data_IF_566071741823
#
_entry.id   IF_566071741823
#
_cell.length_a   1.000
_cell.length_b   1.000
_cell.length_c   1.000
_cell.angle_alpha   90.00
_cell.angle_beta   90.00
_cell.angle_gamma   90.00
#
_symmetry.space_group_name_H-M   'P 1'
#
loop_
_entity.id
_entity.type
_entity.pdbx_description
1 polymer ?
#
# COMPACT_ATOMS: atom_id res chain seq x y z
N UNK A 1 13.30 -11.45 5.90
CA UNK A 1 12.34 -10.24 6.49
C UNK A 1 10.86 -10.98 6.07
N UNK A 2 9.85 -10.04 6.77
CA UNK A 2 8.69 -9.87 6.47
C UNK A 2 8.18 -8.17 5.81
N UNK A 3 7.43 -8.70 4.73
CA UNK A 3 6.73 -7.05 4.13
C UNK A 3 5.49 -7.49 4.13
N UNK A 4 5.26 -6.65 4.09
CA UNK A 4 3.22 -6.32 4.15
C UNK A 4 3.29 -5.10 2.60
N UNK A 5 3.13 -5.27 1.79
CA UNK A 5 2.66 -4.42 0.24
C UNK A 5 1.14 -4.03 0.62
N UNK A 6 1.00 -2.50 0.89
CA UNK A 6 0.26 -2.13 0.16
C UNK A 6 -0.62 -1.51 -0.79
N UNK A 7 -1.82 -1.21 -1.32
CA UNK A 7 -2.16 -0.64 -1.91
C UNK A 7 -2.38 0.65 -1.43
N UNK A 8 -1.70 1.86 -2.01
CA UNK A 8 -1.64 3.39 -1.60
C UNK A 8 -3.39 3.35 -1.95
N UNK A 9 -3.83 3.41 -3.11
CA UNK A 9 -5.06 4.38 -3.61
C UNK A 9 -6.15 3.42 -2.51
N UNK A 10 -6.53 2.05 -2.57
CA UNK A 10 -7.15 1.75 -1.78
C UNK A 10 -7.89 1.80 -0.35
N UNK A 11 -6.28 2.03 0.51
CA UNK A 11 -5.97 2.16 1.77
C UNK A 11 -6.06 4.08 2.16
N UNK A 12 -5.15 4.33 1.27
CA UNK A 12 -4.80 5.90 1.90
C UNK A 12 -5.76 7.30 1.14
N UNK A 13 -6.60 6.49 0.08
CA UNK A 13 -7.70 7.15 -0.62
C UNK A 13 -9.11 6.96 -1.09
N UNK A 14 -9.25 5.91 -0.06
CA UNK A 14 -10.70 4.98 0.42
C UNK A 14 -11.98 6.30 -0.28
N UNK A 15 -12.88 5.80 -0.72
CA UNK A 15 -14.07 6.67 -1.16
C UNK A 15 -14.87 7.21 0.07
N UNK A 16 -14.97 6.08 1.09
CA UNK A 16 -15.06 6.77 2.12
C UNK A 16 -14.34 7.92 2.63
N UNK A 17 -13.18 7.87 2.69
CA UNK A 17 -12.03 8.73 2.77
C UNK A 17 -12.55 10.19 2.63
N UNK A 18 -12.74 9.82 1.06
CA UNK A 18 -12.68 10.89 0.04
C UNK A 18 -14.45 12.03 -0.13
N UNK A 19 -15.01 10.90 0.13
CA UNK A 19 -16.32 11.31 0.29
C UNK A 19 -16.63 12.38 1.88
N UNK A 20 -16.34 11.88 3.21
CA UNK A 20 -16.31 12.51 4.02
C UNK A 20 -15.64 13.88 4.39
N UNK A 21 -14.31 14.02 3.52
CA UNK A 21 -13.38 15.02 3.54
C UNK A 21 -14.04 16.18 2.66
N UNK A 22 -14.52 17.25 2.27
CA UNK A 22 -15.52 17.83 1.62
C UNK A 22 -13.82 19.05 0.97
N UNK A 23 -12.59 19.07 1.50
CA UNK A 23 -11.32 19.52 0.50
C UNK A 23 -10.56 18.85 0.15
N UNK A 24 -10.72 17.65 0.64
CA UNK A 24 -9.68 16.04 -0.25
C UNK A 24 -10.87 16.20 -1.18
N UNK A 25 -12.02 16.28 -1.01
CA UNK A 25 -13.09 15.53 -2.40
C UNK A 25 -12.53 16.57 -3.85
N UNK A 26 -13.01 17.82 -3.15
CA UNK A 26 -12.43 18.84 -4.05
C UNK A 26 -11.19 18.82 -4.66
N UNK A 27 -9.99 18.59 -3.56
CA UNK A 27 -8.48 18.52 -4.32
C UNK A 27 -8.38 17.26 -5.18
N UNK A 28 -9.32 15.98 -4.65
CA UNK A 28 -9.03 14.89 -5.34
C UNK A 28 -9.63 15.19 -6.89
N UNK A 29 -10.66 15.41 -6.96
CA UNK A 29 -12.10 15.97 -8.34
C UNK A 29 -10.74 16.90 -9.14
N UNK A 30 -9.84 17.83 -8.65
CA UNK A 30 -8.93 18.65 -9.38
C UNK A 30 -8.14 18.28 -10.10
N UNK A 31 -7.16 17.52 -9.20
CA UNK A 31 -6.12 16.60 -9.13
C UNK A 31 -6.76 15.20 -10.66
N UNK A 32 -7.76 14.81 -10.52
CA UNK A 32 -8.51 13.64 -11.38
C UNK A 32 -8.43 14.83 -12.76
N UNK A 33 -8.68 15.37 -12.84
CA UNK A 33 -8.86 16.16 -13.88
C UNK A 33 -7.82 16.83 -14.98
N UNK A 34 -6.78 17.33 -14.00
CA UNK A 34 -5.80 17.69 -14.88
C UNK A 34 -4.32 17.79 -14.54
N UNK A 35 -3.89 16.80 -13.53
CA UNK A 35 -2.66 16.55 -12.80
C UNK A 35 -1.40 15.34 -12.96
N UNK A 36 -0.84 15.78 -13.92
CA UNK A 36 0.55 15.08 -13.97
C UNK A 36 1.25 14.33 -12.76
N UNK A 37 0.66 15.20 -11.27
CA UNK A 37 2.09 14.92 -10.33
C UNK A 37 0.97 13.91 -9.53
N UNK A 38 1.86 13.20 -8.65
CA UNK A 38 1.66 12.24 -7.32
C UNK A 38 0.62 12.69 -6.58
N UNK A 39 -0.48 11.64 -6.85
CA UNK A 39 -1.86 11.55 -6.16
C UNK A 39 -1.18 12.34 -4.09
N UNK A 40 -0.03 11.93 -3.74
CA UNK A 40 0.19 12.27 -2.25
C UNK A 40 1.17 13.62 -2.65
N UNK A 41 1.12 14.27 -3.59
CA UNK A 41 1.46 16.03 -4.11
C UNK A 41 0.15 16.89 -3.88
N UNK A 42 -0.97 16.26 -3.96
CA UNK A 42 -1.94 17.23 -4.45
C UNK A 42 -3.15 16.83 -3.68
N UNK A 43 -3.40 15.85 -2.96
CA UNK A 43 -4.40 15.11 -2.15
C UNK A 43 -3.73 14.95 -0.86
N UNK A 44 -4.54 15.24 0.45
CA UNK A 44 -4.20 15.04 1.50
C UNK A 44 -4.40 13.72 1.83
N UNK A 45 -3.42 12.44 2.26
CA UNK A 45 -3.86 11.26 2.34
C UNK A 45 -4.44 11.08 4.13
N UNK A 46 -5.41 9.57 4.04
CA UNK A 46 -6.22 9.51 5.63
C UNK A 46 -4.98 9.31 6.34
N UNK A 47 -4.41 9.60 7.05
CA UNK A 47 -3.51 9.83 8.31
C UNK A 47 -3.72 8.85 9.28
N UNK A 48 -4.67 8.94 9.27
CA UNK A 48 -5.22 7.74 10.37
C UNK A 48 -5.58 6.33 10.36
N UNK A 49 -5.88 6.21 9.00
CA UNK A 49 -5.81 4.99 8.35
C UNK A 49 -4.23 4.74 8.32
N UNK A 50 -3.50 5.36 7.58
CA UNK A 50 -2.07 4.92 7.10
C UNK A 50 -1.85 5.07 9.04
N UNK A 51 -1.62 5.44 9.77
CA UNK A 51 -0.99 5.23 11.50
C UNK A 51 -1.53 3.96 11.62
N UNK A 52 -2.58 3.77 11.32
CA UNK A 52 -3.36 2.30 11.87
C UNK A 52 -2.63 1.23 10.95
N UNK A 53 -2.43 1.16 10.03
CA UNK A 53 -1.94 0.04 8.92
C UNK A 53 -0.65 -0.18 9.55
N UNK A 54 0.04 1.05 9.45
CA UNK A 54 1.81 1.39 10.37
C UNK A 54 1.91 0.46 12.01
N UNK A 55 1.15 1.25 12.46
CA UNK A 55 1.42 0.48 13.76
C UNK A 55 1.11 -1.30 13.76
N UNK A 56 0.06 -1.27 13.15
CA UNK A 56 -0.11 -2.79 12.97
C UNK A 56 0.89 -4.23 12.19
N UNK A 57 1.53 -3.51 11.15
CA UNK A 57 2.26 -3.64 10.31
C UNK A 57 3.72 -4.20 11.41
N UNK A 58 4.21 -3.44 11.91
CA UNK A 58 5.20 -3.02 12.77
C UNK A 58 5.30 -3.67 14.64
N UNK A 59 3.83 -4.05 14.62
CA UNK A 59 3.53 -4.82 15.69
C UNK A 59 3.77 -5.98 15.31
N UNK A 60 3.46 -6.01 14.38
CA UNK A 60 3.28 -7.75 14.01
C UNK A 60 4.89 -8.20 12.63
N UNK A 61 5.64 -7.75 13.03
CA UNK A 61 7.08 -7.72 13.14
C UNK A 61 7.00 -7.51 11.20
N UNK A 62 6.33 -6.44 10.88
CA UNK A 62 6.49 -6.41 9.01
C UNK A 62 7.35 -5.39 8.96
N UNK A 63 7.65 -5.04 7.95
CA UNK A 63 7.87 -3.93 7.02
C UNK A 63 7.19 -3.41 5.96
N UNK A 64 6.63 -1.88 5.51
CA UNK A 64 5.27 -1.60 4.78
C UNK A 64 6.58 -1.61 3.25
N UNK A 65 5.55 -1.44 2.52
CA UNK A 65 5.95 -1.72 0.92
C UNK A 65 5.21 -1.12 0.19
N UNK A 66 5.20 -0.17 -0.70
CA UNK A 66 4.22 0.55 -1.67
C UNK A 66 3.61 -0.70 -3.19
N UNK A 67 2.34 -0.95 -3.47
CA UNK A 67 2.41 -1.84 -4.19
C UNK A 67 2.23 -0.94 -5.73
N UNK A 68 2.67 -1.19 -6.92
CA UNK A 68 3.09 -1.20 -8.24
C UNK A 68 4.18 0.19 -7.66
N UNK A 69 4.44 1.49 -8.92
CA UNK A 69 5.45 2.21 -9.20
C UNK A 69 5.20 3.88 -8.98
N UNK A 70 3.63 3.70 -9.11
CA UNK A 70 3.54 5.21 -9.31
C UNK A 70 3.73 5.68 -7.80
N UNK A 71 4.17 4.69 -6.81
CA UNK A 71 4.60 5.41 -5.50
C UNK A 71 5.76 4.61 -5.10
N UNK A 72 6.84 5.50 -4.72
CA UNK A 72 7.78 4.74 -4.24
C UNK A 72 8.28 5.10 -2.72
N UNK A 73 8.86 4.44 -2.26
CA UNK A 73 10.02 4.14 -0.73
C UNK A 73 9.97 5.76 -0.69
N UNK A 74 10.85 6.41 -1.37
CA UNK A 74 11.70 7.77 -1.06
C UNK A 74 10.23 8.77 -1.43
N UNK A 75 9.60 8.52 -1.85
CA UNK A 75 7.41 9.92 -1.81
C UNK A 75 7.21 9.42 -0.31
N UNK A 76 7.21 8.38 0.32
CA UNK A 76 7.12 8.26 1.68
C UNK A 76 7.86 8.93 2.34
N UNK A 77 8.81 8.62 2.49
CA UNK A 77 9.48 9.31 3.41
C UNK A 77 9.74 10.48 3.13
N UNK A 78 10.14 11.19 2.14
CA UNK A 78 9.75 13.10 1.68
C UNK A 78 8.57 13.84 2.33
N UNK A 79 7.13 12.73 2.31
CA UNK A 79 6.02 12.89 2.67
C UNK A 79 5.97 13.00 4.29
N UNK A 80 7.31 12.28 4.81
CA UNK A 80 6.69 12.05 6.32
C UNK A 80 5.99 11.42 7.00
N UNK A 81 5.63 10.46 5.92
CA UNK A 81 4.35 9.29 6.31
C UNK A 81 4.69 7.97 7.04
N UNK A 82 6.15 7.81 6.44
CA UNK A 82 6.87 6.51 7.33
C UNK A 82 8.07 6.94 7.19
N UNK A 83 8.85 6.33 8.21
CA UNK A 83 10.43 6.28 8.64
C UNK A 83 11.07 5.46 7.81
N UNK A 84 12.53 5.95 7.61
CA UNK A 84 13.34 4.83 6.97
C UNK A 84 12.98 3.15 7.35
N UNK A 85 13.14 3.35 8.40
CA UNK A 85 13.03 1.87 9.36
C UNK A 85 11.57 1.36 8.59
N UNK A 86 10.58 1.98 8.93
CA UNK A 86 9.39 0.91 8.60
C UNK A 86 9.48 0.56 7.14
N UNK A 87 10.03 1.20 6.18
CA UNK A 87 9.41 0.61 4.97
C UNK A 87 10.76 -0.16 4.34
N UNK A 88 10.48 -1.12 3.74
CA UNK A 88 11.53 -2.28 3.29
C UNK A 88 11.98 -1.23 2.60
N UNK A 89 13.84 -1.60 1.66
CA UNK A 89 14.17 -1.56 1.10
C UNK A 89 14.30 -1.09 -0.19
N UNK A 90 14.23 -0.45 -1.38
CA UNK A 90 14.35 -0.34 -3.03
C UNK A 90 15.25 -1.52 -3.25
N UNK A 91 14.91 -2.34 -4.60
CA UNK A 91 15.92 -3.33 -5.05
C UNK A 91 15.68 -3.00 -6.54
N UNK A 92 16.87 -3.12 -7.35
CA UNK A 92 16.50 -3.38 -9.17
C UNK A 92 16.03 -4.76 -9.23
N UNK A 93 15.27 -4.65 -10.18
CA UNK A 93 13.98 -6.20 -9.99
C UNK A 93 14.63 -6.02 -11.72
N UNK A 94 15.16 -7.64 -11.90
CA UNK A 94 15.31 -7.90 -13.50
C UNK A 94 13.77 -8.79 -13.86
N UNK A 95 13.41 -7.47 -14.20
CA UNK A 95 12.00 -7.86 -14.59
C UNK A 95 12.13 -7.29 -16.27
N UNK A 96 10.99 -7.75 -17.05
CA UNK A 96 11.10 -7.17 -18.55
C UNK A 96 10.41 -6.15 -18.86
N UNK A 97 11.12 -5.87 -20.08
CA UNK A 97 10.89 -4.47 -20.28
C UNK A 97 9.30 -3.99 -20.59
N UNK A 98 8.50 -3.18 -20.00
CA UNK A 98 7.26 -2.82 -20.02
C UNK A 98 6.49 -3.87 -19.43
N UNK A 99 6.77 -4.66 -18.52
CA UNK A 99 6.22 -5.29 -17.35
C UNK A 99 5.91 -4.35 -16.23
N UNK A 100 4.69 -3.48 -15.98
CA UNK A 100 4.29 -2.65 -15.29
C UNK A 100 2.86 -3.70 -14.11
N UNK A 101 3.13 -4.51 -14.46
CA UNK A 101 1.92 -5.62 -13.20
C UNK A 101 2.12 -5.03 -12.08
N UNK A 102 1.66 -5.06 -11.05
CA UNK A 102 2.05 -3.87 -9.76
C UNK A 102 2.08 -5.23 -8.63
N UNK A 103 1.45 -7.28 -9.23
CA UNK A 103 1.50 -7.95 -8.63
C UNK A 103 3.09 -8.64 -9.03
N UNK A 104 3.26 -8.82 -10.12
CA UNK A 104 4.27 -9.14 -10.57
C UNK A 104 5.51 -8.52 -9.78
N UNK A 105 5.54 -7.17 -10.38
CA UNK A 105 6.87 -6.81 -9.41
C UNK A 105 7.08 -6.51 -7.84
N UNK A 106 5.63 -6.63 -7.31
CA UNK A 106 6.10 -7.19 -5.77
C UNK A 106 6.17 -8.65 -5.49
N UNK A 107 6.32 -9.49 -6.22
CA UNK A 107 6.58 -10.75 -6.24
C UNK A 107 8.21 -11.00 -6.71
N UNK A 108 8.38 -10.02 -7.71
CA UNK A 108 9.67 -10.50 -7.85
C UNK A 108 10.75 -9.43 -6.56
N UNK A 109 10.21 -8.67 -6.61
CA UNK A 109 10.64 -7.65 -5.09
C UNK A 109 10.78 -8.46 -3.37
N UNK A 110 10.18 -9.35 -3.80
CA UNK A 110 10.03 -9.91 -2.54
C UNK A 110 10.91 -11.14 -2.36
N UNK A 111 11.21 -11.90 -3.49
CA UNK A 111 12.01 -12.92 -3.95
C UNK A 111 13.39 -12.32 -3.86
N UNK A 112 13.87 -10.88 -4.42
CA UNK A 112 15.17 -10.43 -4.44
C UNK A 112 15.21 -10.19 -2.90
N UNK A 113 14.44 -9.79 -2.05
CA UNK A 113 14.80 -9.54 -0.19
C UNK A 113 14.78 -10.66 0.10
N UNK A 114 14.21 -12.34 -0.31
CA UNK A 114 14.05 -13.37 0.31
C UNK A 114 13.35 -13.02 1.58
N UNK A 115 12.04 -12.74 1.52
CA UNK A 115 11.11 -11.63 2.18
C UNK A 115 9.78 -13.14 2.37
N UNK A 116 9.27 -13.03 2.97
CA UNK A 116 7.81 -13.74 3.72
C UNK A 116 7.25 -12.05 3.30
N UNK A 117 6.26 -12.25 2.13
CA UNK A 117 5.32 -11.27 2.24
C UNK A 117 3.97 -11.55 1.84
N UNK A 118 3.14 -10.65 2.50
CA UNK A 118 1.74 -10.44 2.51
C UNK A 118 1.38 -9.08 1.47
N UNK A 119 0.21 -9.09 1.11
CA UNK A 119 -0.58 -7.69 0.12
C UNK A 119 -1.52 -7.16 0.78
N UNK A 120 -2.15 -5.91 1.31
CA UNK A 120 -3.04 -5.75 1.73
C UNK A 120 -3.88 -4.43 0.90
N UNK A 121 -5.13 -4.53 1.20
CA UNK A 121 -5.86 -3.40 -0.21
C UNK A 121 -7.29 -4.12 -0.62
N UNK A 122 -7.68 -3.47 -1.57
CA UNK A 122 -8.61 -3.86 -2.53
C UNK A 122 -7.93 -4.02 -4.00
N UNK A 123 -6.66 -4.34 -4.44
CA UNK A 123 -6.00 -4.75 -5.59
C UNK A 123 -6.88 -5.63 -5.86
N UNK A 124 -7.57 -5.62 -7.32
CA UNK A 124 -7.42 -6.65 -8.48
C UNK A 124 -7.14 -7.35 -9.34
N UNK A 125 -6.11 -8.65 -9.17
CA UNK A 125 -5.37 -9.46 -10.04
C UNK A 125 -5.87 -10.76 -9.69
N UNK A 126 -5.88 -11.35 -10.77
CA UNK A 126 -6.06 -12.72 -11.14
C UNK A 126 -4.73 -13.07 -10.16
N UNK A 127 -3.47 -12.82 -10.37
CA UNK A 127 -2.18 -13.33 -10.10
C UNK A 127 -2.64 -14.14 -8.49
N UNK A 128 -3.15 -13.03 -7.75
CA UNK A 128 -3.36 -13.36 -6.26
C UNK A 128 -4.71 -14.17 -5.91
N UNK A 129 -5.51 -14.77 -7.09
CA UNK A 129 -6.26 -16.04 -6.86
C UNK A 129 -5.27 -17.06 -6.97
N UNK A 130 -4.03 -17.17 -7.36
CA UNK A 130 -3.27 -18.37 -6.98
C UNK A 130 -2.63 -18.11 -5.09
N UNK A 131 -2.53 -16.99 -4.86
CA UNK A 131 -2.31 -17.08 -3.33
C UNK A 131 -3.13 -16.00 -2.53
N UNK A 132 -4.23 -17.07 -2.09
CA UNK A 132 -5.49 -16.53 -1.25
C UNK A 132 -5.34 -16.26 -0.21
N UNK A 133 -4.01 -16.89 0.53
CA UNK A 133 -3.51 -16.66 2.04
C UNK A 133 -2.79 -15.74 2.39
N UNK A 134 -2.41 -14.75 1.09
CA UNK A 134 -1.63 -13.93 1.05
C UNK A 134 -2.41 -12.50 1.10
N UNK A 135 -3.25 -12.71 0.44
CA UNK A 135 -4.40 -11.22 0.32
C UNK A 135 -5.22 -11.23 1.12
N UNK A 136 -4.55 -10.11 2.24
CA UNK A 136 -5.45 -9.68 2.92
C UNK A 136 -6.55 -8.10 2.20
N UNK A 137 -7.64 -8.80 1.93
CA UNK A 137 -8.49 -8.13 0.88
C UNK A 137 -9.27 -7.32 2.15
N UNK A 138 -9.11 -5.30 1.54
CA UNK A 138 -9.84 -4.76 2.43
C UNK A 138 -11.29 -4.86 2.02
N UNK A 139 -12.05 -4.30 2.51
CA UNK A 139 -13.41 -3.92 2.44
C UNK A 139 -13.16 -2.56 1.26
N UNK A 140 -13.98 -2.95 0.10
CA UNK A 140 -14.17 -1.66 -1.06
C UNK A 140 -14.46 -0.40 -0.34
N UNK A 141 -13.75 0.36 -0.91
CA UNK A 141 -14.36 2.00 -0.24
C UNK A 141 -13.91 2.08 1.32
N UNK A 142 -13.56 1.59 1.98
CA UNK A 142 -13.96 2.07 3.15
C UNK A 142 -12.03 2.12 4.07
N UNK A 143 -10.86 2.18 3.11
CA UNK A 143 -9.67 2.01 3.42
C UNK A 143 -9.19 0.82 4.79
N UNK A 144 -8.34 1.24 5.43
CA UNK A 144 -7.87 0.85 6.75
C UNK A 144 -8.69 0.62 7.89
N UNK A 145 -9.32 -0.82 7.51
CA UNK A 145 -10.81 -1.00 8.57
C UNK A 145 -10.06 -2.10 9.33
N UNK A 146 -10.76 -1.71 11.02
CA UNK A 146 -10.31 -2.83 12.23
C UNK A 146 -10.31 -4.23 11.83
N UNK A 147 -11.00 -4.86 10.79
CA UNK A 147 -11.37 -6.14 10.45
C UNK A 147 -9.83 -6.55 9.47
N UNK A 148 -9.31 -5.53 8.62
CA UNK A 148 -7.88 -5.74 7.81
C UNK A 148 -6.69 -5.13 9.00
N UNK A 149 -6.91 -4.78 10.07
CA UNK A 149 -5.81 -4.54 11.38
C UNK A 149 -5.58 -5.73 11.85
N UNK A 150 -7.11 -6.87 12.26
CA UNK A 150 -6.79 -7.80 12.96
C UNK A 150 -6.48 -9.14 12.17
N UNK A 151 -6.64 -9.23 11.01
CA UNK A 151 -6.02 -9.90 9.84
C UNK A 151 -4.25 -9.84 9.58
N UNK A 152 -3.99 -8.61 9.73
CA UNK A 152 -2.39 -8.46 9.88
C UNK A 152 -1.69 -8.83 11.37
N UNK A 153 -2.65 -8.58 12.39
CA UNK A 153 -2.13 -9.25 13.57
C UNK A 153 -2.10 -10.85 13.77
N UNK A 154 -3.20 -11.29 13.12
CA UNK A 154 -3.04 -13.22 12.87
C UNK A 154 -1.86 -13.24 12.66
N UNK A 155 -1.02 -12.61 11.51
CA UNK A 155 -0.07 -12.89 11.16
C UNK A 155 1.25 -12.86 11.87
N UNK A 156 1.26 -12.43 12.82
CA UNK A 156 2.09 -12.31 13.69
C UNK A 156 2.87 -13.47 14.17
N UNK A 157 2.28 -14.37 14.48
CA UNK A 157 2.85 -15.75 14.88
C UNK A 157 3.86 -16.72 13.73
N UNK A 158 3.38 -16.03 12.49
CA UNK A 158 3.76 -16.53 11.51
C UNK A 158 5.45 -16.20 10.73
#
# INVERSE_FOLDING_TARGET
>A
MKILYFDTFSLFYSQQYIENNQSVSHAYEEWRKNSPTNLLKAVRPDLAGIDKLRRAAIESGFKLYPLGTRYTRSLFIANKLFDERELAPDKILNIRMGDSDPIRRMIAHSQALEAVWYVCGDADSEILSAFPERYLKSIFGLGVTDELIAKIHALKAV
#
